data_IF_664309840733
#
_entry.id   IF_664309840733
#
_cell.length_a   1.000
_cell.length_b   1.000
_cell.length_c   1.000
_cell.angle_alpha   90.00
_cell.angle_beta   90.00
_cell.angle_gamma   90.00
#
_symmetry.space_group_name_H-M   'P 1'
#
loop_
_entity.id
_entity.type
_entity.pdbx_description
1 polymer ?
#
# COMPACT_ATOMS: atom_id res chain seq x y z
N UNK A 1 16.96 -3.40 -6.19
CA UNK A 1 16.15 -3.59 -7.38
C UNK A 1 14.34 -3.48 -7.11
N UNK A 2 13.89 -2.35 -7.37
CA UNK A 2 12.50 -2.01 -6.69
C UNK A 2 11.48 -3.44 -7.54
N UNK A 3 10.47 -3.84 -6.91
CA UNK A 3 9.17 -4.18 -7.98
C UNK A 3 8.59 -3.50 -8.79
N UNK A 4 8.40 -4.27 -10.03
CA UNK A 4 7.82 -3.02 -10.97
C UNK A 4 6.42 -2.70 -11.18
N UNK A 5 6.13 -4.38 -10.55
CA UNK A 5 3.85 -4.18 -10.74
C UNK A 5 3.37 -4.67 -8.97
N UNK A 6 2.23 -4.55 -9.04
CA UNK A 6 1.48 -4.62 -8.14
C UNK A 6 0.51 -5.78 -8.31
N UNK A 7 0.14 -6.34 -7.30
CA UNK A 7 -1.70 -6.82 -6.97
C UNK A 7 -2.67 -6.65 -6.08
N UNK A 8 -3.98 -6.23 -7.03
CA UNK A 8 -4.67 -5.07 -5.95
C UNK A 8 -5.24 -6.13 -4.85
N UNK A 9 -5.44 -5.82 -3.52
CA UNK A 9 -6.21 -6.75 -2.63
C UNK A 9 -7.14 -7.16 -2.53
N UNK A 10 -8.35 -6.49 -3.20
CA UNK A 10 -9.44 -7.46 -3.61
C UNK A 10 -9.54 -8.36 -4.26
N UNK A 11 -9.01 -8.07 -5.55
CA UNK A 11 -9.35 -9.50 -6.36
C UNK A 11 -8.02 -9.97 -7.09
N UNK A 12 -6.73 -9.57 -6.44
CA UNK A 12 -5.58 -10.39 -6.82
C UNK A 12 -5.16 -10.46 -8.28
N UNK A 13 -5.28 -9.19 -9.31
CA UNK A 13 -4.68 -9.13 -10.21
C UNK A 13 -3.51 -8.06 -10.64
N UNK A 14 -3.33 -8.34 -11.50
CA UNK A 14 -2.28 -7.68 -11.68
C UNK A 14 -2.55 -5.99 -11.44
N UNK A 15 -1.65 -4.61 -11.08
CA UNK A 15 -2.71 -3.28 -11.36
C UNK A 15 -1.90 -2.54 -12.75
N UNK A 16 -1.27 -2.95 -13.27
CA UNK A 16 -0.94 -2.49 -14.62
C UNK A 16 -1.79 -2.10 -14.98
N UNK A 17 -1.82 -0.89 -16.35
CA UNK A 17 -2.61 -0.30 -16.93
C UNK A 17 -4.16 0.00 -15.87
N UNK A 18 -4.04 -0.54 -15.02
CA UNK A 18 -5.79 -0.39 -13.83
C UNK A 18 -5.77 0.67 -13.62
N UNK A 19 -6.39 1.41 -13.07
CA UNK A 19 -7.35 2.15 -11.88
C UNK A 19 -7.45 1.81 -10.27
N UNK A 20 -7.83 2.30 -9.58
CA UNK A 20 -8.21 2.24 -8.70
C UNK A 20 -8.29 3.05 -7.58
N UNK A 21 -7.73 2.88 -5.59
CA UNK A 21 -7.72 2.90 -4.43
C UNK A 21 -6.25 2.78 -4.11
N UNK A 22 -5.54 3.82 -3.96
CA UNK A 22 -4.81 3.68 -2.78
C UNK A 22 -5.34 3.83 -1.14
N UNK A 23 -4.82 3.18 -0.26
CA UNK A 23 -5.69 3.97 0.86
C UNK A 23 -4.38 4.37 1.67
N UNK A 24 -4.55 5.24 2.51
CA UNK A 24 -3.46 6.08 3.35
C UNK A 24 -3.84 5.80 4.53
N UNK A 25 -2.82 5.65 5.57
CA UNK A 25 -2.45 6.60 7.07
C UNK A 25 -3.09 7.47 7.63
N UNK A 26 -4.90 7.19 8.28
CA UNK A 26 -5.23 8.98 8.13
C UNK A 26 -4.36 10.10 8.99
N UNK A 27 -3.10 9.79 9.23
CA UNK A 27 -2.00 10.86 10.00
C UNK A 27 -1.40 11.42 8.37
N UNK A 28 -1.11 10.64 7.66
CA UNK A 28 -0.71 11.36 6.50
C UNK A 28 -1.48 12.06 5.31
N UNK A 29 -3.06 11.52 5.10
CA UNK A 29 -4.14 12.09 4.79
C UNK A 29 -4.36 13.41 4.74
N UNK A 30 -4.40 13.59 6.36
CA UNK A 30 -4.36 14.86 6.90
C UNK A 30 -3.19 15.47 7.18
N UNK A 31 -2.46 15.27 6.82
CA UNK A 31 -1.22 16.32 6.69
C UNK A 31 -1.07 16.97 5.02
N UNK A 32 -0.80 15.75 4.45
CA UNK A 32 -0.98 16.18 3.02
C UNK A 32 -2.60 16.55 2.68
N UNK A 33 -3.31 17.06 3.03
CA UNK A 33 -4.66 17.23 2.71
C UNK A 33 -5.40 16.01 1.11
N UNK A 34 -5.32 15.17 1.33
CA UNK A 34 -5.96 14.49 0.89
C UNK A 34 -7.07 13.44 1.15
N UNK A 35 -7.86 13.53 -0.17
CA UNK A 35 -9.06 12.33 0.07
C UNK A 35 -8.15 10.58 0.57
N UNK A 36 -8.79 10.04 1.11
CA UNK A 36 -8.78 8.94 1.77
C UNK A 36 -10.23 8.11 1.41
N UNK A 37 -10.07 6.35 0.84
CA UNK A 37 -9.15 6.25 0.07
C UNK A 37 -8.57 7.58 -1.36
N UNK A 38 -7.61 7.38 -1.93
CA UNK A 38 -7.01 8.53 -2.80
C UNK A 38 -7.16 7.60 -4.40
N UNK A 39 -8.12 7.97 -5.04
CA UNK A 39 -8.24 7.01 -6.49
C UNK A 39 -6.95 7.46 -7.24
N UNK A 40 -6.72 6.60 -7.87
CA UNK A 40 -5.70 6.63 -9.35
C UNK A 40 -6.16 6.32 -10.79
N UNK A 41 -5.82 6.93 -11.17
CA UNK A 41 -6.35 6.53 -12.60
C UNK A 41 -5.60 5.19 -13.63
N UNK A 42 -4.01 5.50 -13.15
CA UNK A 42 -3.08 5.22 -13.69
C UNK A 42 -2.04 4.21 -13.26
N UNK A 43 -1.42 3.07 -13.02
CA UNK A 43 0.30 2.80 -12.70
C UNK A 43 0.79 2.51 -13.89
N UNK A 44 2.34 3.09 -13.64
CA UNK A 44 3.50 2.45 -13.85
C UNK A 44 4.29 1.49 -13.67
N UNK A 45 5.25 0.82 -14.38
CA UNK A 45 5.76 -0.18 -14.05
C UNK A 45 7.14 0.24 -13.15
N UNK A 46 7.19 1.33 -12.57
CA UNK A 46 7.61 1.67 -11.10
C UNK A 46 6.85 1.67 -10.13
N UNK A 47 5.81 1.95 -10.11
CA UNK A 47 4.50 2.13 -8.87
C UNK A 47 4.27 3.77 -8.57
N UNK A 48 4.65 4.45 -10.02
CA UNK A 48 4.17 6.12 -9.71
C UNK A 48 2.59 5.86 -10.44
N UNK A 49 1.56 6.47 -9.65
CA UNK A 49 0.18 6.34 -9.42
C UNK A 49 -0.38 7.70 -9.94
N UNK A 50 -1.09 7.65 -11.10
CA UNK A 50 -1.20 8.81 -11.79
C UNK A 50 -2.70 9.31 -11.07
N UNK A 51 -2.56 10.20 -10.17
CA UNK A 51 -3.68 10.67 -9.37
C UNK A 51 -4.36 12.01 -9.34
N UNK A 52 -5.83 12.22 -9.62
CA UNK A 52 -6.24 13.28 -9.75
C UNK A 52 -6.48 13.69 -8.41
N UNK A 53 -5.83 15.47 -7.90
CA UNK A 53 -5.50 16.04 -6.94
C UNK A 53 -6.22 17.55 -6.89
N UNK A 54 -6.85 17.87 -6.15
CA UNK A 54 -7.58 19.15 -5.59
C UNK A 54 -8.95 19.24 -6.73
N UNK A 55 -9.15 20.80 -6.84
CA UNK A 55 -10.26 21.17 -7.03
C UNK A 55 -10.86 20.68 -8.75
N UNK A 56 -9.50 21.04 -9.29
CA UNK A 56 -9.42 20.77 -10.41
C UNK A 56 -8.75 19.66 -11.17
N UNK A 57 -8.68 18.78 -10.20
CA UNK A 57 -8.19 17.41 -10.72
C UNK A 57 -7.44 16.90 -11.33
N UNK A 58 -6.22 18.03 -11.13
CA UNK A 58 -4.79 17.97 -12.03
C UNK A 58 -4.51 16.86 -11.73
N UNK A 59 -3.56 16.11 -12.54
CA UNK A 59 -3.31 14.21 -12.53
C UNK A 59 -1.66 14.60 -12.09
N UNK A 60 -1.32 13.83 -10.97
CA UNK A 60 -0.12 14.52 -10.54
C UNK A 60 0.57 12.94 -10.39
N UNK A 61 1.96 12.54 -10.89
CA UNK A 61 2.22 11.02 -10.57
C UNK A 61 3.04 11.15 -8.85
N UNK A 62 2.24 10.20 -8.28
CA UNK A 62 3.20 9.89 -6.90
C UNK A 62 3.57 8.73 -6.65
N UNK A 63 5.03 8.63 -5.88
CA UNK A 63 5.54 7.24 -5.85
C UNK A 63 4.47 6.35 -4.97
N UNK A 64 4.70 5.25 -5.16
CA UNK A 64 3.50 4.26 -3.97
C UNK A 64 4.24 4.01 -2.39
N UNK A 65 5.86 3.57 -3.16
CA UNK A 65 6.80 3.28 -1.96
C UNK A 65 7.20 4.55 -1.19
N UNK A 66 7.43 5.48 -2.14
CA UNK A 66 7.63 7.17 -1.24
C UNK A 66 6.18 7.12 -0.35
N UNK A 67 5.41 7.23 -0.67
CA UNK A 67 3.66 7.39 0.13
C UNK A 67 4.13 6.09 1.11
N UNK A 68 4.29 5.42 1.13
CA UNK A 68 4.21 4.05 2.03
C UNK A 68 5.72 4.35 2.91
N UNK A 69 6.36 4.72 2.90
CA UNK A 69 7.58 5.34 2.87
C UNK A 69 7.38 6.49 4.54
N UNK A 70 6.47 7.22 3.51
CA UNK A 70 6.08 8.81 4.44
C UNK A 70 4.88 8.10 5.47
N UNK A 71 4.19 6.98 5.45
CA UNK A 71 2.95 6.74 6.34
C UNK A 71 3.99 5.75 7.13
N UNK A 72 4.80 5.32 6.93
CA UNK A 72 5.52 4.63 8.34
C UNK A 72 6.54 5.54 9.17
N UNK A 73 7.00 6.83 8.74
CA UNK A 73 7.43 7.93 9.04
C UNK A 73 6.81 8.56 9.69
N UNK A 74 5.16 8.62 9.51
CA UNK A 74 4.26 9.34 10.26
C UNK A 74 3.29 9.21 11.28
N UNK A 75 3.62 7.36 11.27
CA UNK A 75 2.89 7.10 12.34
C UNK A 75 3.03 6.80 13.89
N UNK A 76 2.69 6.65 14.75
CA UNK A 76 2.99 7.20 16.05
C UNK A 76 3.04 5.67 16.19
N UNK A 77 3.13 5.21 16.04
CA UNK A 77 3.48 3.08 16.26
C UNK A 77 4.85 3.02 16.62
N UNK A 78 5.18 2.53 17.18
CA UNK A 78 6.47 2.58 17.88
C UNK A 78 7.14 0.77 17.64
N UNK A 79 6.30 0.48 16.66
CA UNK A 79 6.89 -0.87 16.08
C UNK A 79 6.76 -0.89 14.88
N UNK A 80 6.31 -0.11 13.89
CA UNK A 80 7.36 0.62 12.84
C UNK A 80 8.76 1.08 12.87
N UNK A 81 9.77 0.39 12.36
CA UNK A 81 11.24 0.67 12.72
C UNK A 81 10.57 2.12 12.12
N UNK A 82 11.08 3.32 12.63
CA UNK A 82 11.45 4.37 12.45
C UNK A 82 12.79 5.03 11.49
N UNK A 83 12.37 4.95 10.58
CA UNK A 83 13.92 4.96 9.56
C UNK A 83 14.63 6.08 10.15
N UNK A 84 13.96 7.17 10.73
CA UNK A 84 14.57 8.27 11.02
C UNK A 84 14.00 9.36 10.06
N UNK A 85 13.29 9.30 9.44
CA UNK A 85 13.14 10.34 8.26
C UNK A 85 11.97 10.84 8.56
N UNK A 86 11.22 11.01 9.76
CA UNK A 86 10.08 11.57 10.12
C UNK A 86 10.11 13.49 9.65
N UNK A 87 11.25 13.77 9.49
CA UNK A 87 11.38 15.27 9.14
C UNK A 87 11.19 15.30 7.19
N UNK A 88 11.74 14.66 6.95
CA UNK A 88 11.39 14.78 5.59
C UNK A 88 9.78 13.90 5.08
N UNK A 89 9.19 12.79 5.90
CA UNK A 89 7.68 12.59 5.67
C UNK A 89 6.97 13.75 5.58
N UNK A 90 6.85 14.51 6.85
CA UNK A 90 6.48 15.66 7.11
C UNK A 90 6.46 17.08 6.16
N UNK A 91 8.24 17.02 5.75
CA UNK A 91 7.90 18.27 4.13
C UNK A 91 7.61 17.30 3.18
N UNK A 92 7.78 16.49 3.24
CA UNK A 92 7.00 15.55 1.76
C UNK A 92 5.35 15.68 1.38
N UNK A 93 4.60 15.61 2.69
CA UNK A 93 3.22 15.74 3.14
C UNK A 93 2.85 16.87 2.96
N UNK A 94 4.19 18.03 3.24
CA UNK A 94 3.28 19.57 3.13
C UNK A 94 3.80 19.67 1.57
N UNK A 95 4.57 19.13 0.88
CA UNK A 95 5.09 19.92 -0.54
C UNK A 95 4.14 19.03 -1.55
N UNK A 96 3.02 17.71 -0.68
CA UNK A 96 1.43 17.81 -1.65
C UNK A 96 0.34 17.98 -1.14
N UNK A 97 0.43 18.89 0.24
CA UNK A 97 -0.24 19.71 0.44
C UNK A 97 -0.39 20.98 -0.14
N UNK A 98 0.91 21.40 -0.42
CA UNK A 98 0.96 23.14 -1.14
C UNK A 98 0.80 22.60 -2.68
N UNK A 99 0.82 21.38 -3.26
CA UNK A 99 0.73 21.22 -4.95
C UNK A 99 2.24 21.25 -5.45
N UNK A 100 3.45 21.43 -4.66
CA UNK A 100 4.52 21.39 -5.08
C UNK A 100 4.77 20.85 -5.73
N UNK A 101 4.36 19.65 -6.80
CA UNK A 101 5.22 18.27 -7.32
C UNK A 101 5.98 18.58 -8.38
N UNK A 102 6.91 19.65 -8.90
CA UNK A 102 7.47 20.00 -9.86
C UNK A 102 8.85 20.45 -9.17
N UNK A 103 9.15 20.36 -8.05
CA UNK A 103 10.50 20.97 -7.78
C UNK A 103 11.21 19.55 -7.38
N UNK A 104 12.88 19.90 -6.96
CA UNK A 104 14.30 19.04 -7.35
C UNK A 104 13.95 18.15 -5.41
N UNK A 105 13.36 18.92 -4.71
CA UNK A 105 13.17 18.90 -3.59
C UNK A 105 12.17 17.39 -3.46
N UNK A 106 10.95 17.65 -3.89
CA UNK A 106 9.52 16.74 -3.98
C UNK A 106 10.87 15.42 -4.63
N UNK A 107 11.24 15.09 -5.75
CA UNK A 107 11.94 14.17 -6.05
C UNK A 107 12.82 13.60 -5.20
N UNK A 108 13.82 14.19 -4.64
CA UNK A 108 14.89 13.80 -3.45
C UNK A 108 13.80 13.37 -2.40
N UNK A 109 13.38 13.95 -1.89
CA UNK A 109 12.10 13.16 -1.04
C UNK A 109 11.66 11.94 -1.14
N UNK A 110 11.17 11.57 -2.43
CA UNK A 110 10.51 10.55 -2.75
C UNK A 110 11.74 9.99 -3.10
N UNK A 111 12.82 9.93 -3.38
CA UNK A 111 14.11 8.87 -3.24
C UNK A 111 14.33 8.47 -2.38
N UNK A 112 14.35 9.05 -1.17
CA UNK A 112 14.54 8.85 0.62
C UNK A 112 13.81 7.99 0.48
N UNK A 113 12.04 8.61 0.82
CA UNK A 113 11.02 7.92 1.70
C UNK A 113 10.63 6.15 0.50
N UNK A 114 10.68 6.28 -0.46
CA UNK A 114 10.82 4.79 -1.24
C UNK A 114 11.46 4.12 -1.05
N UNK A 115 12.95 4.29 -0.39
CA UNK A 115 13.74 3.70 0.25
C UNK A 115 12.98 2.71 1.53
N UNK A 116 12.72 3.25 2.37
CA UNK A 116 12.36 2.81 3.56
C UNK A 116 10.75 1.96 3.37
N UNK A 117 10.07 2.70 2.06
CA UNK A 117 8.72 2.13 1.92
C UNK A 117 9.46 0.26 1.29
N UNK A 118 10.26 0.44 0.42
CA UNK A 118 10.58 -0.63 -0.17
C UNK A 118 11.16 -1.80 1.16
N UNK A 119 12.32 -0.97 2.35
CA UNK A 119 12.74 -2.12 2.69
C UNK A 119 11.26 -2.65 3.68
N UNK A 120 10.48 -1.49 4.52
CA UNK A 120 9.93 -2.15 5.21
C UNK A 120 8.89 -3.46 4.84
N UNK A 121 8.67 -3.58 3.35
CA UNK A 121 7.55 -3.80 2.59
C UNK A 121 8.23 -5.32 2.38
N UNK A 122 9.40 -5.36 1.96
CA UNK A 122 10.25 -6.65 1.72
C UNK A 122 10.66 -7.16 3.47
N UNK A 123 11.40 -6.52 4.17
CA UNK A 123 11.42 -6.99 5.47
C UNK A 123 10.33 -7.77 6.04
N UNK A 124 8.86 -7.46 6.14
CA UNK A 124 7.59 -7.54 7.10
C UNK A 124 7.30 -8.80 5.97
N UNK A 125 7.79 -9.42 5.02
CA UNK A 125 6.95 -10.70 4.33
C UNK A 125 7.67 -11.75 4.66
N UNK A 126 6.76 -12.95 4.64
CA UNK A 126 6.88 -14.37 5.49
C UNK A 126 5.82 -15.23 4.29
N UNK A 127 6.42 -16.14 4.40
CA UNK A 127 5.81 -17.27 3.59
C UNK A 127 4.53 -17.80 4.78
N UNK A 128 3.34 -17.93 3.64
CA UNK A 128 2.41 -18.42 4.48
C UNK A 128 1.95 -19.92 4.32
N UNK A 129 1.77 -20.73 5.45
CA UNK A 129 1.66 -22.04 5.50
C UNK A 129 0.82 -22.47 4.19
N UNK A 130 1.33 -23.70 3.39
CA UNK A 130 0.65 -24.17 2.20
C UNK A 130 -0.95 -24.60 2.58
N UNK A 131 -1.55 -24.79 3.49
CA UNK A 131 -2.60 -25.58 3.01
C UNK A 131 -3.23 -24.55 3.93
N UNK A 132 -3.00 -23.49 4.09
CA UNK A 132 -4.12 -22.41 4.59
C UNK A 132 -4.68 -22.18 3.39
N UNK A 133 -6.04 -21.55 3.89
CA UNK A 133 -7.67 -21.89 2.99
C UNK A 133 -8.03 -20.52 3.73
N UNK A 134 -7.89 -19.27 3.12
CA UNK A 134 -8.04 -17.61 3.54
C UNK A 134 -9.23 -17.58 2.58
N UNK A 135 -10.61 -16.84 3.15
CA UNK A 135 -12.16 -16.34 2.35
C UNK A 135 -11.36 -15.08 1.87
N UNK A 136 -11.45 -15.20 0.62
CA UNK A 136 -12.21 -13.69 -0.17
C UNK A 136 -13.40 -13.12 -0.41
N UNK A 137 -13.80 -12.27 0.44
CA UNK A 137 -14.82 -11.88 0.46
C UNK A 137 -15.54 -11.38 -0.47
N UNK A 138 -16.65 -11.54 -0.66
CA UNK A 138 -17.70 -10.90 -1.98
C UNK A 138 -17.51 -9.44 -1.87
N UNK A 139 -17.49 -8.93 -3.08
CA UNK A 139 -17.15 -7.05 -3.02
C UNK A 139 -17.79 -6.49 -4.36
N UNK A 140 -19.26 -5.92 -4.36
CA UNK A 140 -19.67 -5.62 -5.44
C UNK A 140 -20.19 -6.90 -6.27
N UNK A 141 -19.74 -6.94 -7.69
CA UNK A 141 -19.88 -8.28 -8.70
C UNK A 141 -18.82 -9.56 -8.71
N UNK A 142 -17.99 -9.46 -7.45
CA UNK A 142 -17.08 -10.39 -7.57
C UNK A 142 -17.61 -11.35 -6.46
N UNK A 143 -17.68 -12.69 -6.68
CA UNK A 143 -18.29 -13.89 -5.55
C UNK A 143 -17.16 -13.99 -4.90
N UNK A 144 -17.61 -14.33 -3.29
CA UNK A 144 -16.90 -14.74 -2.06
C UNK A 144 -15.83 -16.05 -2.79
N UNK A 145 -14.90 -16.40 -2.93
CA UNK A 145 -13.51 -17.46 -3.05
C UNK A 145 -12.93 -18.02 -1.73
N UNK A 146 -12.49 -19.11 -1.88
CA UNK A 146 -11.62 -19.34 -0.99
C UNK A 146 -10.11 -19.67 -1.89
N UNK A 147 -9.19 -19.51 -1.30
CA UNK A 147 -7.57 -18.78 -2.12
C UNK A 147 -6.60 -19.51 -1.03
N UNK A 148 -5.44 -19.86 -1.54
CA UNK A 148 -4.79 -20.20 -1.12
C UNK A 148 -3.56 -19.53 -0.84
N UNK A 149 -3.23 -18.37 -0.34
CA UNK A 149 -2.00 -17.66 -0.11
C UNK A 149 -0.55 -18.29 -0.03
N UNK A 150 0.44 -17.74 -0.96
CA UNK A 150 1.97 -18.46 -0.83
C UNK A 150 2.76 -17.03 0.58
N UNK A 151 2.15 -15.94 0.19
CA UNK A 151 3.02 -15.16 1.33
C UNK A 151 1.70 -14.83 1.96
N UNK A 152 2.47 -14.22 3.58
CA UNK A 152 1.86 -12.93 4.06
C UNK A 152 2.89 -11.86 4.62
N UNK A 153 1.77 -10.64 5.25
CA UNK A 153 2.58 -9.80 5.85
C UNK A 153 2.11 -9.20 7.38
N UNK A 154 3.33 -9.29 8.09
CA UNK A 154 3.48 -8.85 9.67
C UNK A 154 3.99 -7.54 9.94
N UNK A 155 3.82 -7.09 9.07
CA UNK A 155 4.08 -5.59 9.84
C UNK A 155 2.92 -4.48 10.07
N UNK A 156 2.69 -3.80 10.57
CA UNK A 156 1.89 -2.89 11.41
C UNK A 156 1.12 -2.25 10.69
N UNK A 157 1.67 -1.59 9.37
CA UNK A 157 1.44 -0.75 8.52
C UNK A 157 1.44 -1.48 7.11
N UNK A 158 0.24 -2.20 6.69
CA UNK A 158 -0.46 -2.57 5.26
C UNK A 158 0.17 -1.51 4.20
N UNK A 159 0.85 -1.72 2.84
CA UNK A 159 0.52 -1.15 1.99
C UNK A 159 -0.89 -1.59 1.40
N UNK A 160 -2.20 -0.87 0.78
CA UNK A 160 -3.10 -1.24 0.58
C UNK A 160 -3.63 -0.36 -1.01
N UNK A 161 -4.09 -1.39 -1.82
CA UNK A 161 -4.23 -1.11 -3.65
C UNK A 161 -5.76 -1.54 -3.59
N UNK A 162 -6.83 -1.59 -3.87
CA UNK A 162 -8.06 -2.30 -4.61
C UNK A 162 -8.59 -1.41 -5.64
N UNK A 163 -9.19 -2.43 -6.44
CA UNK A 163 -9.51 -1.96 -7.50
C UNK A 163 -10.94 -1.48 -7.59
N UNK A 164 -11.84 -1.62 -6.57
CA UNK A 164 -13.19 -1.46 -6.03
C UNK A 164 -12.75 -0.91 -4.70
N UNK A 165 -13.30 0.28 -4.05
CA UNK A 165 -13.48 0.82 -2.95
C UNK A 165 -14.16 -0.13 -1.67
N UNK A 166 -12.69 -0.61 -0.79
CA UNK A 166 -13.32 -1.90 0.00
C UNK A 166 -14.42 -0.96 1.06
N UNK A 167 -15.14 -1.84 2.03
CA UNK A 167 -15.69 -1.36 3.07
C UNK A 167 -15.00 -0.88 4.06
N UNK A 168 -15.36 0.51 4.87
CA UNK A 168 -14.43 0.64 5.79
C UNK A 168 -15.48 1.81 6.90
N UNK A 169 -15.55 1.18 7.63
CA UNK A 169 -16.08 2.03 8.91
C UNK A 169 -15.46 3.46 9.62
N UNK A 170 -16.52 4.33 9.86
CA UNK A 170 -15.86 5.76 10.13
C UNK A 170 -14.75 5.86 10.91
N UNK A 171 -13.63 6.25 10.63
CA UNK A 171 -12.34 6.48 11.77
C UNK A 171 -11.54 5.19 11.80
N UNK A 172 -12.07 3.97 10.74
CA UNK A 172 -10.83 2.88 10.35
C UNK A 172 -9.56 3.78 10.10
N UNK A 173 -8.42 3.17 10.33
CA UNK A 173 -7.08 3.47 9.53
C UNK A 173 -7.10 2.46 8.45
N UNK A 174 -5.71 2.51 7.92
CA UNK A 174 -5.45 1.77 7.14
C UNK A 174 -5.34 0.14 7.51
N UNK A 175 -4.69 -0.08 8.83
CA UNK A 175 -4.98 -1.41 9.43
C UNK A 175 -6.01 -1.78 9.39
N UNK A 176 -6.97 -1.39 10.18
CA UNK A 176 -8.38 -1.56 10.30
C UNK A 176 -8.56 -1.84 8.97
N UNK A 177 -8.70 -1.70 7.62
CA UNK A 177 -9.09 -2.12 7.03
C UNK A 177 -8.63 -2.72 6.38
N UNK A 178 -6.75 -3.23 6.27
CA UNK A 178 -6.41 -4.23 6.02
C UNK A 178 -6.94 -5.47 6.70
N UNK A 179 -7.33 -4.98 7.92
CA UNK A 179 -7.35 -6.75 8.75
C UNK A 179 -8.86 -6.88 9.01
N UNK A 180 -9.67 -6.18 8.19
CA UNK A 180 -10.91 -6.54 8.26
C UNK A 180 -11.07 -7.03 6.86
N UNK A 181 -10.36 -6.75 5.85
CA UNK A 181 -10.26 -7.27 4.49
C UNK A 181 -9.69 -8.52 4.75
N UNK A 182 -8.95 -8.64 5.15
CA UNK A 182 -7.82 -9.74 5.09
C UNK A 182 -6.36 -10.24 4.31
N UNK A 183 -7.17 -8.97 3.45
CA UNK A 183 -5.46 -8.95 2.39
C UNK A 183 -5.03 -7.31 1.91
N UNK A 184 -3.60 -7.54 1.75
CA UNK A 184 -2.92 -6.29 1.32
C UNK A 184 -2.83 -6.43 -0.05
N UNK A 185 -2.06 -5.39 -0.92
CA UNK A 185 -1.20 -5.44 -1.91
C UNK A 185 0.34 -6.15 -1.93
N UNK A 186 0.11 -7.19 -2.55
CA UNK A 186 1.80 -7.60 -2.87
C UNK A 186 2.09 -7.13 -3.97
N UNK A 187 3.80 -7.72 -4.33
CA UNK A 187 4.23 -7.14 -5.45
C UNK A 187 3.46 -8.47 -6.81
N UNK A 188 3.73 -8.08 -7.79
CA UNK A 188 3.17 -8.77 -8.89
C UNK A 188 4.37 -10.01 -8.95
N UNK A 189 4.48 -11.14 -9.34
CA UNK A 189 5.21 -11.96 -9.36
C UNK A 189 5.73 -12.16 -10.62
N UNK A 190 5.15 -11.62 -11.58
CA UNK A 190 5.08 -12.11 -13.11
C UNK A 190 5.70 -10.53 -13.70
N UNK A 191 5.80 -10.08 -12.53
CA UNK A 191 6.54 -8.68 -12.97
C UNK A 191 6.38 -7.60 -14.87
N UNK A 192 5.21 -8.04 -15.00
CA UNK A 192 5.00 -7.55 -16.08
C UNK A 192 5.38 -8.50 -17.66
N UNK A 193 6.10 -9.78 -17.06
CA UNK A 193 5.93 -10.84 -17.98
C UNK A 193 4.97 -11.84 -18.76
N UNK A 194 3.96 -11.65 -17.78
CA UNK A 194 2.13 -12.45 -17.93
C UNK A 194 1.42 -11.56 -16.96
N UNK A 195 0.22 -12.40 -17.45
CA UNK A 195 -0.56 -11.84 -16.47
C UNK A 195 -0.93 -12.22 -15.13
N UNK A 196 -1.06 -11.68 -14.15
CA UNK A 196 -1.52 -12.26 -13.01
C UNK A 196 -2.87 -12.26 -12.60
N UNK A 197 -3.12 -13.42 -11.88
CA UNK A 197 -4.40 -13.72 -11.34
C UNK A 197 -4.57 -14.38 -10.22
N UNK A 198 -5.67 -13.92 -9.10
CA UNK A 198 -5.88 -15.10 -8.05
C UNK A 198 -4.32 -15.00 -7.39
N UNK A 199 -3.56 -13.45 -7.35
CA UNK A 199 -2.45 -13.82 -6.33
C UNK A 199 -2.99 -13.00 -5.17
N UNK A 200 -2.76 -13.39 -3.87
CA UNK A 200 -3.03 -12.65 -2.71
C UNK A 200 -1.85 -12.99 -1.95
N UNK A 201 -1.66 -11.72 -0.61
CA UNK A 201 -0.82 -11.36 0.31
C UNK A 201 -1.85 -11.62 1.75
N UNK A 202 -1.61 -12.21 2.14
CA UNK A 202 -2.51 -12.32 3.83
C UNK A 202 -2.01 -11.20 4.80
N UNK A 203 -3.02 -10.37 5.20
CA UNK A 203 -2.50 -9.38 6.33
C UNK A 203 -2.77 -10.13 7.78
N UNK A 204 -1.71 -10.22 8.12
CA UNK A 204 -1.24 -10.61 9.57
C UNK A 204 -0.75 -9.97 10.57
N UNK A 205 -0.52 -8.72 10.92
CA UNK A 205 -0.02 -7.66 12.09
C UNK A 205 0.02 -8.56 12.98
N UNK A 206 1.70 -8.26 13.60
CA UNK A 206 2.37 -8.48 14.51
C UNK A 206 1.90 -10.41 14.99
N UNK A 207 2.13 -11.32 13.80
CA UNK A 207 2.45 -12.36 14.42
C UNK A 207 3.43 -13.20 14.22
N UNK A 208 4.63 -12.30 14.58
CA UNK A 208 5.78 -12.60 15.21
C UNK A 208 6.63 -13.32 16.45
N UNK A 209 5.42 -12.95 17.14
CA UNK A 209 5.24 -13.60 18.58
C UNK A 209 5.33 -15.24 18.55
N UNK A 210 5.19 -16.08 17.57
CA UNK A 210 5.03 -17.71 17.99
C UNK A 210 5.78 -18.44 17.37
N UNK A 211 7.27 -17.75 17.16
CA UNK A 211 8.06 -19.48 16.69
C UNK A 211 9.66 -18.77 17.69
N UNK A 212 9.44 -18.89 19.26
CA UNK A 212 10.89 -18.64 19.30
C UNK A 212 10.53 -19.13 21.06
N UNK A 213 10.32 -20.54 21.16
CA UNK A 213 10.17 -21.36 22.40
C UNK A 213 10.02 -22.91 22.04
N UNK A 214 10.56 -23.82 21.18
CA UNK A 214 10.81 -25.63 21.55
C UNK A 214 11.86 -25.41 21.90
#
# INVERSE_FOLDING_TARGET
>A
MGCFDFTYADNGMNTRGGKGFLYLSNCFAKAARLQNPLRYSETDWYGRLSTPIGAEKSLVELDIYAIYGAMLNMADDASAPLSGHSDEAARYAQLIRERNFNNGEFEGLEDILRNDGIDYFFCMQMACPSAEKVSVKALGGQNAKKVVPKCMFVGTMPLLLSRKKLPAEKGDDISDIAQNWGFMTDSDPNQGCGITRNHYMVYRPGAEKRQANG
#
